data_IF_656406351620
#
_entry.id   IF_656406351620
#
_cell.length_a   1.000
_cell.length_b   1.000
_cell.length_c   1.000
_cell.angle_alpha   90.00
_cell.angle_beta   90.00
_cell.angle_gamma   90.00
#
_symmetry.space_group_name_H-M   'P 1'
#
loop_
_entity.id
_entity.type
_entity.pdbx_description
1 polymer ?
#
# COMPACT_ATOMS: atom_id res chain seq x y z
N UNK A 1 -55.40 10.15 -29.13
CA UNK A 1 -54.21 10.85 -30.46
C UNK A 1 -53.79 11.95 -29.83
N UNK A 2 -52.72 12.50 -29.13
CA UNK A 2 -52.17 13.59 -28.95
C UNK A 2 -51.34 13.29 -27.98
N UNK A 3 -49.88 14.06 -27.84
CA UNK A 3 -48.43 13.36 -27.09
C UNK A 3 -47.69 12.73 -27.99
N UNK A 4 -47.08 12.94 -28.90
CA UNK A 4 -45.81 14.17 -28.60
C UNK A 4 -44.79 14.14 -27.35
N UNK A 5 -43.82 13.61 -27.86
CA UNK A 5 -42.65 14.45 -27.83
C UNK A 5 -42.00 14.75 -26.39
N UNK A 6 -40.79 13.91 -26.05
CA UNK A 6 -39.60 13.97 -25.74
C UNK A 6 -38.69 12.90 -25.20
N UNK A 7 -38.47 12.10 -25.98
CA UNK A 7 -37.54 10.80 -26.24
C UNK A 7 -36.58 10.37 -26.99
N UNK A 8 -36.07 11.32 -27.93
CA UNK A 8 -34.96 11.18 -28.60
C UNK A 8 -33.76 12.53 -28.83
N UNK A 9 -32.74 12.18 -29.18
CA UNK A 9 -31.63 13.06 -29.05
C UNK A 9 -31.83 14.11 -27.48
N UNK A 10 -30.90 13.52 -26.89
CA UNK A 10 -29.10 13.84 -27.51
C UNK A 10 -28.46 12.77 -27.07
N UNK A 11 -28.05 11.73 -27.84
CA UNK A 11 -26.61 10.90 -28.28
C UNK A 11 -26.23 11.25 -29.38
N UNK A 12 -25.50 12.51 -29.68
CA UNK A 12 -24.27 12.82 -30.69
C UNK A 12 -23.31 14.11 -30.20
N UNK A 13 -21.89 14.05 -30.42
CA UNK A 13 -21.05 15.12 -30.31
C UNK A 13 -20.91 15.82 -29.20
N UNK A 14 -20.16 14.62 -28.26
CA UNK A 14 -18.69 15.57 -28.03
C UNK A 14 -17.21 14.48 -28.09
N UNK A 15 -17.35 14.36 -29.52
CA UNK A 15 -15.46 13.87 -30.22
C UNK A 15 -15.19 15.64 -30.02
N UNK A 16 -13.75 15.57 -29.36
CA UNK A 16 -12.54 16.70 -29.38
C UNK A 16 -13.34 18.31 -29.01
N UNK A 17 -13.06 17.79 -27.13
CA UNK A 17 -12.20 18.81 -26.79
C UNK A 17 -11.28 17.89 -25.38
N UNK A 18 -10.48 18.29 -25.20
CA UNK A 18 -9.48 17.34 -24.19
C UNK A 18 -9.85 16.83 -23.12
N UNK A 19 -9.64 15.75 -22.50
CA UNK A 19 -9.51 15.52 -20.93
C UNK A 19 -8.50 15.68 -20.35
N UNK A 20 -8.45 17.69 -20.47
CA UNK A 20 -7.17 18.19 -19.52
C UNK A 20 -7.17 18.29 -17.86
N UNK A 21 -8.50 18.16 -18.08
CA UNK A 21 -8.60 18.27 -16.12
C UNK A 21 -8.19 16.72 -15.65
N UNK A 22 -7.80 15.54 -15.98
CA UNK A 22 -8.36 14.64 -15.40
C UNK A 22 -7.07 13.59 -14.83
N UNK A 23 -6.39 14.54 -16.00
CA UNK A 23 -4.85 13.97 -15.74
C UNK A 23 -3.57 15.08 -14.83
N UNK A 24 -3.98 16.21 -14.62
CA UNK A 24 -2.84 17.22 -13.37
C UNK A 24 -2.92 16.66 -12.47
N UNK A 25 -2.01 16.21 -11.59
CA UNK A 25 -1.97 16.37 -10.29
C UNK A 25 -2.00 17.19 -9.62
N UNK A 26 -2.96 17.85 -8.88
CA UNK A 26 -3.35 18.91 -7.46
C UNK A 26 -2.35 18.99 -6.42
N UNK A 27 -1.64 19.88 -6.04
CA UNK A 27 -0.76 20.22 -4.84
C UNK A 27 -1.96 19.81 -3.73
N UNK A 28 -1.90 19.77 -2.78
CA UNK A 28 -2.40 19.56 -1.08
C UNK A 28 -1.95 20.48 -0.26
N UNK A 29 -2.59 20.78 0.69
CA UNK A 29 -1.64 21.96 1.91
C UNK A 29 -0.96 20.53 2.58
N UNK A 30 0.14 20.37 3.03
CA UNK A 30 1.13 19.17 3.91
C UNK A 30 0.20 18.97 5.37
N UNK A 31 0.04 20.01 5.58
CA UNK A 31 -0.20 19.65 7.15
C UNK A 31 -1.59 19.91 7.60
N UNK A 32 -2.86 20.04 6.70
CA UNK A 32 -4.22 19.95 6.63
C UNK A 32 -4.48 17.96 5.93
N UNK A 33 -3.49 17.81 4.78
CA UNK A 33 -3.57 16.48 4.29
C UNK A 33 -2.63 15.34 5.50
N UNK A 34 -2.16 16.18 6.29
CA UNK A 34 -1.64 14.85 7.14
C UNK A 34 -2.81 15.02 8.46
N UNK A 35 -3.98 15.97 8.96
CA UNK A 35 -5.06 15.78 9.27
C UNK A 35 -4.52 17.23 10.71
N UNK A 36 -3.81 18.31 10.15
CA UNK A 36 -3.94 18.96 11.03
C UNK A 36 -5.04 19.86 11.97
N UNK A 37 -4.56 19.76 13.56
CA UNK A 37 -5.15 20.35 14.50
C UNK A 37 -6.43 19.14 14.64
N UNK A 38 -6.39 17.73 14.39
CA UNK A 38 -6.66 16.59 14.85
C UNK A 38 -6.26 16.26 16.02
N UNK A 39 -7.25 15.47 17.05
CA UNK A 39 -6.27 14.16 17.66
C UNK A 39 -4.96 14.15 17.61
N UNK A 40 -5.16 12.98 16.33
CA UNK A 40 -4.35 12.04 15.95
C UNK A 40 -2.89 12.83 15.37
N UNK A 41 -3.11 14.26 14.83
CA UNK A 41 -1.73 15.20 14.71
C UNK A 41 -1.36 15.36 15.99
N UNK A 42 -1.61 15.58 16.70
CA UNK A 42 -1.02 16.00 18.33
C UNK A 42 -0.44 15.28 18.79
N UNK A 43 -0.89 13.69 18.59
CA UNK A 43 -0.48 12.11 19.46
C UNK A 43 1.01 12.04 18.33
N UNK A 44 0.57 12.32 17.36
CA UNK A 44 1.96 11.89 16.51
C UNK A 44 2.76 13.00 16.61
N UNK A 45 3.23 13.76 16.97
CA UNK A 45 3.80 15.07 17.48
C UNK A 45 4.35 14.88 18.76
N UNK A 46 3.86 14.54 19.46
CA UNK A 46 4.16 13.90 21.05
C UNK A 46 5.33 12.81 20.67
N UNK A 47 5.26 11.99 19.92
CA UNK A 47 6.16 10.87 19.80
C UNK A 47 7.73 11.47 19.32
N UNK A 48 8.42 11.04 20.12
CA UNK A 48 10.13 11.39 19.78
C UNK A 48 10.50 11.49 18.36
N UNK A 49 11.24 12.22 17.55
CA UNK A 49 11.70 12.12 16.65
C UNK A 49 10.77 12.59 15.25
N UNK A 50 9.46 12.18 15.47
CA UNK A 50 8.50 12.22 14.60
C UNK A 50 8.27 13.73 13.82
N UNK A 51 8.36 15.20 15.12
CA UNK A 51 8.86 16.35 14.56
C UNK A 51 9.58 16.14 13.51
N UNK A 52 11.24 15.95 13.53
CA UNK A 52 11.86 16.10 12.69
C UNK A 52 11.95 15.53 11.53
N UNK A 53 11.23 14.12 11.25
CA UNK A 53 10.87 13.70 10.28
C UNK A 53 9.63 14.21 9.67
N UNK A 54 8.89 14.21 10.18
CA UNK A 54 7.49 15.61 9.80
C UNK A 54 7.85 16.91 8.82
N UNK A 55 9.20 17.14 9.44
CA UNK A 55 9.49 18.65 8.98
C UNK A 55 10.26 18.24 7.57
N UNK A 56 11.35 17.13 7.55
CA UNK A 56 12.20 16.96 6.33
C UNK A 56 10.97 15.97 5.52
N UNK A 57 10.29 15.60 5.71
CA UNK A 57 9.22 15.12 4.64
C UNK A 57 8.36 16.69 4.32
N UNK A 58 7.91 17.11 5.03
CA UNK A 58 7.12 18.98 4.64
C UNK A 58 7.62 19.54 3.93
N UNK A 59 9.56 19.64 4.40
CA UNK A 59 10.06 20.49 3.49
C UNK A 59 10.48 19.88 2.05
N UNK A 60 10.71 18.96 1.95
CA UNK A 60 10.83 17.77 0.28
C UNK A 60 9.60 18.32 -0.16
N UNK A 61 8.44 17.72 0.39
CA UNK A 61 6.86 17.72 -0.38
C UNK A 61 7.04 19.72 -0.97
N UNK A 62 6.83 20.38 -0.25
CA UNK A 62 7.11 21.70 -0.31
C UNK A 62 8.13 22.22 -1.64
N UNK A 63 8.91 21.75 -1.46
CA UNK A 63 9.83 21.79 -2.69
C UNK A 63 9.63 21.58 -3.85
N UNK A 64 9.26 20.19 -4.05
CA UNK A 64 9.11 19.14 -4.83
C UNK A 64 7.34 19.41 -5.15
N UNK A 65 6.81 20.09 -4.86
CA UNK A 65 5.63 19.38 -5.04
C UNK A 65 4.89 19.61 -6.78
N UNK A 66 3.68 19.07 -7.16
CA UNK A 66 3.45 19.16 -8.26
C UNK A 66 3.43 20.31 -9.36
N UNK A 67 3.43 21.14 -8.37
CA UNK A 67 2.57 22.36 -9.42
C UNK A 67 4.69 22.98 -9.64
N UNK A 68 5.38 22.60 -8.68
CA UNK A 68 6.86 22.86 -9.18
C UNK A 68 8.07 22.45 -9.48
N UNK A 69 7.46 21.26 -9.76
CA UNK A 69 8.16 20.24 -10.38
C UNK A 69 7.63 20.14 -12.09
N UNK A 70 8.56 20.71 -13.46
CA UNK A 70 8.80 20.43 -14.46
C UNK A 70 8.41 19.23 -14.84
N UNK A 71 7.28 19.11 -15.62
CA UNK A 71 7.57 17.73 -16.92
C UNK A 71 8.61 17.57 -17.62
N UNK A 72 9.68 16.89 -17.57
CA UNK A 72 10.57 15.75 -18.32
C UNK A 72 10.17 16.01 -19.76
N UNK A 73 11.07 15.27 -20.60
CA UNK A 73 10.78 15.07 -21.85
C UNK A 73 10.69 13.76 -22.12
N UNK A 74 11.02 12.94 -21.54
CA UNK A 74 10.68 11.19 -21.40
C UNK A 74 10.16 11.02 -20.39
N UNK A 75 9.52 10.17 -19.47
CA UNK A 75 9.16 9.38 -18.44
C UNK A 75 11.01 8.71 -17.44
N UNK A 76 11.02 9.44 -16.78
CA UNK A 76 11.90 9.05 -15.34
C UNK A 76 11.25 7.87 -14.73
N UNK A 77 10.29 7.35 -14.83
CA UNK A 77 9.82 6.16 -14.20
C UNK A 77 9.45 5.32 -15.48
N UNK A 78 9.36 3.95 -15.53
CA UNK A 78 9.36 3.66 -16.64
C UNK A 78 7.49 3.04 -16.45
N UNK A 79 6.76 3.50 -17.59
CA UNK A 79 5.67 3.32 -17.66
C UNK A 79 4.95 1.55 -17.58
N UNK A 80 5.54 1.14 -16.55
CA UNK A 80 4.79 -0.49 -15.87
C UNK A 80 4.50 -0.54 -14.80
N UNK A 81 3.11 -0.97 -14.31
CA UNK A 81 2.44 -2.03 -13.22
C UNK A 81 2.85 -2.62 -12.98
N UNK A 82 3.62 -2.87 -11.75
CA UNK A 82 3.49 -4.13 -10.96
C UNK A 82 2.61 -4.46 -9.63
N UNK A 83 1.47 -5.80 -9.52
CA UNK A 83 1.37 -6.30 -8.87
C UNK A 83 1.84 -7.91 -8.33
N UNK A 84 1.62 -7.79 -6.88
CA UNK A 84 2.27 -9.52 -6.26
C UNK A 84 0.90 -10.08 -6.07
N UNK A 85 0.56 -11.20 -6.37
CA UNK A 85 0.19 -12.55 -5.99
C UNK A 85 0.23 -13.47 -5.96
N UNK A 86 0.86 -13.96 -4.89
CA UNK A 86 2.15 -15.15 -4.38
C UNK A 86 1.15 -15.96 -3.50
N UNK A 87 1.33 -17.21 -3.25
CA UNK A 87 1.21 -18.59 -3.08
C UNK A 87 -0.23 -19.37 -3.26
N UNK A 88 -0.56 -20.10 -2.12
CA UNK A 88 -1.66 -21.39 -2.58
C UNK A 88 -2.92 -21.02 -3.06
N UNK A 89 -3.33 -19.78 -3.43
CA UNK A 89 -4.54 -19.40 -3.48
C UNK A 89 -4.81 -18.59 -4.48
N UNK A 90 -5.83 -18.93 -5.49
CA UNK A 90 -6.44 -17.85 -6.69
C UNK A 90 -6.47 -16.60 -6.51
N UNK A 91 -6.08 -15.98 -7.05
CA UNK A 91 -6.68 -14.49 -6.81
C UNK A 91 -8.37 -14.56 -6.83
N UNK A 92 -8.51 -13.32 -5.53
CA UNK A 92 -10.05 -13.57 -5.45
C UNK A 92 -10.39 -12.65 -6.41
N UNK A 93 -12.17 -12.76 -7.05
CA UNK A 93 -12.49 -11.91 -8.13
C UNK A 93 -12.72 -11.00 -7.68
N UNK A 94 -12.92 -10.64 -6.61
CA UNK A 94 -13.15 -8.88 -5.67
C UNK A 94 -12.04 -8.04 -6.12
N UNK A 95 -10.45 -8.67 -6.16
CA UNK A 95 -9.53 -7.58 -7.05
C UNK A 95 -9.69 -7.13 -8.05
N UNK A 96 -10.21 -8.31 -8.62
CA UNK A 96 -10.62 -8.13 -10.10
C UNK A 96 -10.44 -6.47 -10.53
N UNK A 97 -11.69 -5.99 -9.84
CA UNK A 97 -12.14 -4.49 -10.01
C UNK A 97 -10.75 -3.27 -9.90
N UNK A 98 -9.98 -3.65 -9.42
CA UNK A 98 -9.02 -2.90 -8.59
C UNK A 98 -7.93 -3.19 -10.00
N UNK A 99 -7.53 -3.75 -10.31
CA UNK A 99 -6.80 -4.36 -11.69
C UNK A 99 -7.74 -3.60 -12.42
N UNK A 100 -8.67 -3.80 -12.80
CA UNK A 100 -9.70 -3.06 -13.60
C UNK A 100 -8.88 -1.91 -13.95
N UNK A 101 -9.00 -1.30 -12.60
CA UNK A 101 -9.15 0.90 -12.78
C UNK A 101 -7.51 1.05 -13.16
N UNK A 102 -6.54 0.06 -12.90
CA UNK A 102 -5.66 0.10 -13.03
C UNK A 102 -5.20 0.49 -15.11
N UNK A 103 -5.51 -0.62 -15.44
CA UNK A 103 -5.13 -0.72 -16.82
C UNK A 103 -6.57 0.28 -17.59
N UNK A 104 -7.54 0.22 -16.89
CA UNK A 104 -8.27 1.77 -17.73
C UNK A 104 -7.71 2.44 -17.95
N UNK A 105 -7.06 3.10 -16.67
CA UNK A 105 -6.39 4.62 -16.72
C UNK A 105 -5.18 4.32 -17.41
N UNK A 106 -4.73 3.54 -17.77
CA UNK A 106 -3.16 3.43 -18.23
C UNK A 106 -2.88 2.48 -19.59
N UNK A 107 -3.83 2.58 -20.54
CA UNK A 107 -4.24 1.34 -21.69
C UNK A 107 -3.03 1.32 -22.41
N UNK A 108 -1.59 2.25 -22.20
CA UNK A 108 -0.38 1.97 -22.94
C UNK A 108 0.78 1.68 -21.73
N UNK A 109 0.33 1.41 -20.71
CA UNK A 109 1.17 1.00 -19.47
C UNK A 109 1.96 -0.67 -19.90
N UNK A 110 2.60 -1.28 -19.52
CA UNK A 110 2.94 -2.47 -19.23
C UNK A 110 2.23 -2.77 -18.16
N UNK A 111 1.38 -3.96 -17.97
CA UNK A 111 1.22 -4.46 -16.30
C UNK A 111 1.13 -5.84 -16.30
N UNK A 112 2.15 -6.06 -15.08
CA UNK A 112 2.13 -7.68 -15.11
C UNK A 112 1.94 -7.65 -13.73
N UNK A 113 0.93 -8.98 -13.48
CA UNK A 113 1.18 -9.85 -12.15
C UNK A 113 1.78 -10.72 -11.88
N UNK A 114 2.83 -10.60 -10.45
CA UNK A 114 3.35 -11.81 -10.39
C UNK A 114 3.04 -12.57 -9.33
N UNK A 115 2.61 -13.78 -9.96
CA UNK A 115 2.04 -15.16 -8.98
C UNK A 115 3.27 -16.28 -9.39
N UNK A 116 3.30 -17.48 -8.30
CA UNK A 116 4.29 -17.87 -7.95
C UNK A 116 5.16 -18.82 -9.69
N UNK A 117 3.97 -18.90 -10.38
CA UNK A 117 4.43 -18.95 -12.14
C UNK A 117 5.53 -18.00 -12.77
N UNK A 118 5.05 -16.65 -12.77
CA UNK A 118 5.99 -15.94 -12.91
C UNK A 118 7.30 -16.05 -11.93
N UNK A 119 7.19 -15.89 -10.55
CA UNK A 119 8.86 -15.92 -9.70
C UNK A 119 9.29 -17.04 -9.72
N UNK A 120 8.73 -18.40 -10.37
CA UNK A 120 9.71 -19.84 -10.71
C UNK A 120 10.61 -19.27 -11.97
N UNK A 121 10.13 -18.41 -13.21
CA UNK A 121 10.92 -17.99 -13.59
C UNK A 121 11.62 -16.97 -13.74
N UNK A 122 12.16 -16.73 -12.76
CA UNK A 122 12.63 -15.02 -12.37
C UNK A 122 13.72 -15.26 -11.52
N UNK A 123 14.64 -15.25 -11.59
CA UNK A 123 15.98 -15.00 -10.64
C UNK A 123 16.33 -13.74 -10.61
N UNK A 124 16.73 -13.62 -8.77
CA UNK A 124 16.62 -12.13 -8.21
C UNK A 124 17.68 -12.58 -6.94
N UNK A 125 18.02 -11.48 -6.60
CA UNK A 125 19.24 -11.34 -5.74
C UNK A 125 19.27 -12.81 -4.24
N UNK A 126 17.80 -11.81 -3.49
CA UNK A 126 17.55 -12.43 -2.07
C UNK A 126 16.47 -13.91 -2.45
N UNK A 127 16.66 -14.37 -3.29
CA UNK A 127 15.70 -15.44 -3.68
C UNK A 127 15.77 -16.22 -2.60
N UNK A 128 16.60 -16.71 -1.82
CA UNK A 128 17.26 -17.49 -0.63
C UNK A 128 16.54 -17.01 0.81
N UNK A 129 16.25 -15.52 0.82
CA UNK A 129 15.28 -15.31 1.62
C UNK A 129 13.69 -15.44 1.58
N UNK A 130 13.71 -15.14 0.15
CA UNK A 130 12.18 -15.02 -0.37
C UNK A 130 11.41 -16.66 0.03
N UNK A 131 12.67 -17.49 -0.54
CA UNK A 131 12.43 -19.31 -0.51
C UNK A 131 12.03 -19.55 1.41
N UNK A 132 13.05 -19.31 2.39
CA UNK A 132 13.16 -19.51 3.52
C UNK A 132 12.20 -19.18 4.43
N UNK A 133 11.39 -17.57 3.72
CA UNK A 133 10.33 -17.26 4.42
C UNK A 133 8.86 -17.91 4.38
N UNK A 134 8.35 -18.32 5.64
CA UNK A 134 6.56 -18.78 5.71
C UNK A 134 5.83 -17.94 5.80
N UNK A 135 6.21 -16.37 5.41
CA UNK A 135 5.10 -15.36 5.33
C UNK A 135 4.78 -14.78 4.49
N UNK A 136 4.04 -14.70 3.60
CA UNK A 136 3.47 -13.95 2.28
C UNK A 136 3.81 -12.38 1.94
N UNK A 137 3.54 -11.78 3.36
CA UNK A 137 3.81 -10.54 3.51
C UNK A 137 5.40 -10.36 3.06
N UNK A 138 6.27 -10.81 4.04
CA UNK A 138 8.05 -10.60 4.14
C UNK A 138 8.13 -11.42 2.51
N UNK A 139 7.61 -12.15 1.64
CA UNK A 139 7.68 -12.86 0.67
C UNK A 139 7.49 -11.86 -0.66
N UNK A 140 6.25 -11.20 -0.23
CA UNK A 140 5.72 -9.75 -1.19
C UNK A 140 6.93 -8.86 -0.96
N UNK A 141 7.11 -8.03 -0.04
CA UNK A 141 8.16 -7.55 0.32
C UNK A 141 8.94 -7.30 -0.23
N UNK A 142 9.99 -9.20 -0.15
CA UNK A 142 11.29 -9.10 -0.95
C UNK A 142 10.93 -8.88 -2.49
N UNK A 143 10.27 -9.56 -2.74
CA UNK A 143 9.89 -9.91 -4.52
C UNK A 143 9.64 -8.19 -4.98
N UNK A 144 9.08 -7.13 -4.35
CA UNK A 144 8.14 -6.00 -4.59
C UNK A 144 10.33 -5.17 -4.79
N UNK A 145 10.75 -5.24 -3.41
CA UNK A 145 12.03 -4.71 -3.77
C UNK A 145 13.23 -4.63 -4.60
N UNK A 146 12.83 -6.13 -5.33
CA UNK A 146 14.01 -6.97 -5.90
C UNK A 146 13.18 -6.70 -7.67
N UNK A 147 11.82 -6.40 -7.86
CA UNK A 147 11.50 -5.81 -8.98
C UNK A 147 11.57 -4.56 -9.04
N UNK A 148 11.14 -3.79 -8.30
CA UNK A 148 11.43 -1.90 -8.00
C UNK A 148 12.77 -1.57 -8.45
N UNK A 149 14.26 -2.51 -8.01
CA UNK A 149 15.57 -2.65 -8.18
C UNK A 149 15.39 -2.75 -9.70
N UNK A 150 15.00 -3.80 -10.12
CA UNK A 150 15.34 -4.17 -11.77
C UNK A 150 14.53 -3.64 -12.93
N UNK A 151 13.42 -3.22 -12.49
CA UNK A 151 12.41 -3.11 -13.58
C UNK A 151 11.92 -1.45 -13.36
N UNK A 152 12.19 -0.79 -12.09
CA UNK A 152 11.29 0.22 -11.60
C UNK A 152 10.10 0.40 -11.80
N UNK A 153 9.38 1.65 -11.94
CA UNK A 153 7.95 1.40 -12.66
C UNK A 153 7.18 1.49 -11.41
N UNK A 154 6.04 1.10 -11.64
CA UNK A 154 4.72 1.76 -10.19
C UNK A 154 4.28 0.12 -9.74
N UNK A 155 4.74 0.32 -8.37
CA UNK A 155 4.58 -1.26 -7.68
C UNK A 155 2.94 -0.49 -7.14
N UNK A 156 1.85 -1.49 -7.12
CA UNK A 156 0.33 -1.51 -6.55
C UNK A 156 0.02 -2.74 -5.75
N UNK A 157 -0.21 -2.71 -4.71
CA UNK A 157 -0.82 -3.43 -3.92
C UNK A 157 -2.08 -3.87 -4.65
N UNK A 158 -2.26 -5.49 -4.24
CA UNK A 158 -3.27 -5.90 -4.97
C UNK A 158 -4.98 -5.28 -4.39
N UNK A 159 -5.16 -4.97 -4.10
CA UNK A 159 -6.18 -4.11 -3.01
C UNK A 159 -6.20 -2.38 -3.24
N UNK A 160 -5.31 -2.03 -4.34
CA UNK A 160 -4.95 -0.78 -4.36
C UNK A 160 -6.06 -0.36 -5.26
N UNK A 161 -7.06 0.52 -5.59
CA UNK A 161 -8.32 1.19 -6.16
C UNK A 161 -7.50 2.27 -6.97
N UNK A 162 -7.49 2.69 -7.95
CA UNK A 162 -7.03 3.52 -8.89
C UNK A 162 -7.86 4.99 -9.34
N UNK A 163 -8.01 6.23 -8.58
CA UNK A 163 -9.04 7.18 -9.04
C UNK A 163 -8.48 8.05 -10.34
N UNK A 164 -7.22 7.89 -10.65
CA UNK A 164 -6.10 9.26 -11.75
C UNK A 164 -4.94 8.64 -12.19
N UNK A 165 -4.89 9.33 -13.24
CA UNK A 165 -3.79 8.84 -14.18
C UNK A 165 -2.41 8.97 -13.84
N UNK A 166 -1.22 8.91 -13.76
CA UNK A 166 -0.42 8.42 -13.48
C UNK A 166 0.99 9.05 -14.11
N UNK A 167 1.09 9.33 -15.11
CA UNK A 167 1.66 9.73 -15.88
C UNK A 167 2.61 10.81 -15.68
N UNK A 168 2.05 12.21 -15.25
CA UNK A 168 2.30 12.85 -14.58
C UNK A 168 3.38 12.79 -13.51
N UNK A 169 3.28 12.11 -12.66
CA UNK A 169 3.96 11.59 -11.73
C UNK A 169 5.40 10.82 -11.69
N UNK A 170 5.15 10.18 -13.18
CA UNK A 170 6.52 9.08 -14.17
C UNK A 170 7.26 10.61 -14.80
N UNK A 171 6.30 11.55 -15.34
CA UNK A 171 7.46 12.47 -15.75
C UNK A 171 8.46 13.63 -14.87
N UNK A 172 7.18 13.87 -13.90
CA UNK A 172 8.59 14.45 -12.83
C UNK A 172 9.37 13.68 -12.25
N UNK A 173 9.51 12.79 -10.92
CA UNK A 173 9.91 12.07 -9.97
C UNK A 173 10.74 10.87 -10.42
N UNK A 174 12.35 10.86 -9.80
CA UNK A 174 12.63 9.49 -10.33
C UNK A 174 12.37 8.73 -9.07
N UNK A 175 11.78 9.28 -7.49
CA UNK A 175 11.00 8.06 -6.80
C UNK A 175 9.72 8.84 -6.00
N UNK A 176 8.84 7.78 -5.75
CA UNK A 176 7.76 8.78 -5.05
C UNK A 176 7.00 7.45 -4.24
N UNK A 177 6.19 7.79 -3.16
CA UNK A 177 5.72 6.97 -2.16
C UNK A 177 4.61 7.87 -1.81
N UNK A 178 3.94 7.17 -0.67
CA UNK A 178 2.71 8.00 0.30
C UNK A 178 2.82 7.90 1.49
N UNK A 179 2.68 8.58 2.53
CA UNK A 179 2.46 8.08 3.89
C UNK A 179 1.07 7.95 4.20
N UNK A 180 1.07 6.61 5.41
CA UNK A 180 -0.14 5.88 5.82
C UNK A 180 -0.76 7.56 6.70
N UNK A 181 -2.05 6.98 6.82
CA UNK A 181 -2.41 7.68 7.71
C UNK A 181 -1.81 7.77 9.20
N UNK A 182 -1.50 8.90 9.70
CA UNK A 182 -0.87 8.61 11.24
C UNK A 182 -1.93 8.09 12.18
N UNK A 183 -1.26 6.82 12.53
CA UNK A 183 -2.04 5.68 13.21
C UNK A 183 -1.13 4.76 14.29
N UNK A 184 -1.52 4.97 15.67
CA UNK A 184 -1.19 4.02 16.49
C UNK A 184 -0.58 2.76 15.81
N UNK A 185 0.97 2.39 15.85
CA UNK A 185 1.49 1.45 14.92
C UNK A 185 1.04 -0.07 16.28
N UNK A 186 -0.19 -0.09 16.27
CA UNK A 186 -0.76 -0.93 17.87
C UNK A 186 0.12 -2.68 18.11
N UNK A 187 1.58 -2.70 17.39
CA UNK A 187 2.11 -3.63 17.56
C UNK A 187 3.74 -4.09 18.49
N UNK A 188 4.38 -2.36 18.09
CA UNK A 188 5.63 -2.16 18.67
C UNK A 188 5.99 -1.66 19.77
N UNK A 189 5.34 -0.27 19.87
CA UNK A 189 5.12 0.66 21.05
C UNK A 189 6.85 1.66 20.77
N UNK A 190 7.32 1.58 19.46
CA UNK A 190 8.17 2.19 18.86
C UNK A 190 8.03 2.10 17.50
N UNK A 191 7.49 1.85 17.02
CA UNK A 191 6.54 2.12 15.51
C UNK A 191 6.36 3.66 15.40
N UNK A 192 7.10 4.64 14.17
CA UNK A 192 6.60 5.36 14.07
C UNK A 192 5.31 6.30 13.78
N UNK A 193 4.68 7.04 14.05
CA UNK A 193 3.18 7.31 13.84
C UNK A 193 3.77 7.68 12.33
N UNK A 194 4.88 8.02 11.74
CA UNK A 194 4.95 8.39 10.50
C UNK A 194 5.77 7.23 9.81
N UNK A 195 4.46 6.45 9.39
CA UNK A 195 4.61 5.53 8.31
C UNK A 195 5.03 5.73 6.85
N UNK A 196 6.01 5.58 6.55
CA UNK A 196 5.94 6.18 4.74
C UNK A 196 5.76 4.06 3.78
N UNK A 197 4.54 3.86 3.32
CA UNK A 197 3.92 2.80 2.89
C UNK A 197 4.66 2.44 1.52
N UNK A 198 4.93 0.94 1.57
CA UNK A 198 5.80 0.30 0.52
C UNK A 198 4.09 -0.36 -0.13
N UNK A 199 3.33 -0.34 0.11
CA UNK A 199 2.21 -0.48 -0.69
C UNK A 199 1.81 0.25 -2.48
N UNK A 200 2.24 1.12 -2.25
CA UNK A 200 2.59 2.05 -3.63
C UNK A 200 3.71 2.78 -3.73
N UNK A 201 4.52 2.59 -4.74
CA UNK A 201 5.63 2.93 -4.96
C UNK A 201 5.58 3.32 -6.78
N UNK A 202 6.49 4.60 -6.76
CA UNK A 202 6.83 4.94 -8.16
C UNK A 202 8.88 4.68 -8.16
N UNK A 203 9.18 4.22 -8.89
CA UNK A 203 10.24 4.23 -8.95
C UNK A 203 11.44 4.19 -10.06
N UNK A 204 12.66 4.87 -11.00
CA UNK A 204 13.12 4.35 -11.68
C UNK A 204 14.20 3.02 -11.29
N UNK A 205 14.49 2.01 -11.78
CA UNK A 205 15.52 1.25 -12.09
C UNK A 205 16.89 1.88 -11.38
N UNK A 206 17.25 0.95 -10.39
CA UNK A 206 18.53 0.68 -9.80
C UNK A 206 18.63 1.85 -8.52
N UNK A 207 17.82 2.14 -8.35
CA UNK A 207 17.54 3.53 -7.30
C UNK A 207 17.79 3.24 -5.75
N UNK A 208 18.58 4.14 -4.95
CA UNK A 208 19.45 4.12 -3.96
C UNK A 208 18.79 3.61 -3.15
N UNK A 209 17.08 4.57 -2.70
CA UNK A 209 16.17 3.91 -1.54
C UNK A 209 15.97 2.17 -2.06
N UNK A 210 16.03 2.04 -2.85
CA UNK A 210 15.51 0.93 -3.28
C UNK A 210 16.53 -0.68 -3.09
N UNK A 211 17.91 -0.11 -3.20
CA UNK A 211 19.13 -0.96 -2.86
C UNK A 211 19.76 -0.77 -1.58
N UNK A 212 19.44 0.34 -0.65
CA UNK A 212 19.25 0.60 0.71
C UNK A 212 18.06 -0.32 1.25
N UNK A 213 17.11 -0.36 0.98
CA UNK A 213 15.78 -1.28 1.37
C UNK A 213 15.99 -2.84 1.01
N UNK A 214 17.15 -2.58 -0.30
CA UNK A 214 17.28 -4.58 0.17
C UNK A 214 18.14 -4.57 1.16
N UNK A 215 19.24 -4.17 1.12
CA UNK A 215 20.41 -4.37 2.25
C UNK A 215 19.66 -4.58 3.53
N UNK A 216 19.40 -3.41 3.60
CA UNK A 216 18.49 -3.76 5.11
C UNK A 216 18.05 -4.98 5.35
N UNK A 217 16.81 -5.01 4.46
CA UNK A 217 16.32 -6.98 4.89
C UNK A 217 16.85 -7.48 5.38
N UNK A 218 18.21 -7.85 4.21
CA UNK A 218 19.13 -8.48 4.66
C UNK A 218 19.83 -8.72 5.94
N UNK A 219 20.31 -7.67 5.82
CA UNK A 219 21.18 -7.14 7.66
C UNK A 219 20.26 -7.77 8.68
N UNK A 220 18.58 -7.20 8.90
CA UNK A 220 17.92 -7.44 9.71
C UNK A 220 16.91 -8.75 9.90
N UNK A 221 17.50 -10.04 8.66
CA UNK A 221 16.91 -11.17 8.25
C UNK A 221 17.19 -12.29 9.48
N UNK A 222 18.17 -12.49 9.82
CA UNK A 222 18.40 -13.51 10.80
C UNK A 222 18.56 -13.01 12.45
N UNK A 223 18.33 -11.64 12.60
CA UNK A 223 18.34 -11.44 14.16
C UNK A 223 17.08 -10.95 14.16
N UNK A 224 16.07 -10.20 13.88
CA UNK A 224 14.62 -10.36 14.00
C UNK A 224 13.99 -11.80 13.67
N UNK A 225 14.28 -12.57 12.76
CA UNK A 225 13.92 -14.25 13.04
C UNK A 225 13.74 -15.00 13.82
N UNK A 226 15.62 -14.33 14.85
CA UNK A 226 16.05 -15.32 16.27
C UNK A 226 14.62 -14.63 17.15
N UNK A 227 14.86 -13.16 17.37
CA UNK A 227 13.92 -12.70 18.23
C UNK A 227 12.45 -12.94 18.15
N UNK A 228 11.57 -13.05 16.81
CA UNK A 228 10.36 -12.70 16.71
C UNK A 228 9.89 -14.45 15.77
N UNK A 229 9.94 -15.54 15.90
CA UNK A 229 9.91 -16.65 15.31
C UNK A 229 8.58 -16.76 14.41
N UNK A 230 7.40 -15.64 15.34
CA UNK A 230 6.48 -15.71 13.74
C UNK A 230 5.54 -14.62 14.21
N UNK A 231 4.65 -14.09 13.99
CA UNK A 231 3.51 -13.11 13.88
C UNK A 231 3.90 -12.06 12.99
N UNK A 232 3.03 -10.52 13.04
CA UNK A 232 3.48 -9.36 12.23
C UNK A 232 4.70 -8.29 12.91
N UNK A 233 5.12 -8.84 14.10
CA UNK A 233 6.41 -8.12 14.25
C UNK A 233 7.49 -8.49 14.06
N UNK A 234 7.62 -9.32 13.21
CA UNK A 234 8.46 -10.35 12.98
C UNK A 234 8.87 -9.43 11.22
N UNK A 235 7.74 -9.78 10.02
CA UNK A 235 7.32 -9.35 9.05
C UNK A 235 7.59 -8.13 9.25
N UNK A 236 7.14 -7.09 10.33
CA UNK A 236 7.43 -5.48 10.04
C UNK A 236 8.85 -5.06 9.84
N UNK A 237 9.60 -5.70 10.88
CA UNK A 237 10.75 -5.28 11.49
C UNK A 237 11.84 -5.65 10.53
N UNK A 238 11.55 -6.92 9.59
CA UNK A 238 12.84 -7.32 9.17
C UNK A 238 12.10 -6.85 7.46
N UNK A 239 11.01 -6.55 6.78
CA UNK A 239 10.85 -6.31 5.56
C UNK A 239 10.18 -4.86 5.36
N UNK A 240 8.92 -4.78 5.93
CA UNK A 240 8.32 -3.62 6.12
C UNK A 240 8.92 -1.98 6.36
N UNK A 241 9.04 -2.09 7.68
CA UNK A 241 9.91 -0.63 8.11
C UNK A 241 11.28 -0.73 7.50
N UNK A 242 12.16 -1.13 7.38
CA UNK A 242 13.45 -0.88 6.12
C UNK A 242 12.94 0.08 5.30
N UNK A 243 11.79 -0.40 4.55
CA UNK A 243 11.50 0.67 3.04
C UNK A 243 11.56 2.40 4.11
N UNK A 244 10.65 2.61 4.53
CA UNK A 244 10.69 3.91 5.51
C UNK A 244 11.76 4.43 5.94
N UNK A 245 13.01 3.67 6.05
CA UNK A 245 13.96 4.02 6.94
C UNK A 245 15.37 4.28 5.78
N UNK A 246 14.93 3.60 4.42
CA UNK A 246 15.83 4.03 3.43
C UNK A 246 15.41 4.72 2.85
N UNK A 247 14.34 5.06 2.98
CA UNK A 247 13.35 6.20 1.79
C UNK A 247 14.28 7.56 2.38
N UNK A 248 14.01 7.57 4.42
CA UNK A 248 14.72 8.94 5.02
C UNK A 248 16.12 8.74 4.94
N UNK A 249 16.87 7.97 4.56
CA UNK A 249 18.16 7.61 4.35
C UNK A 249 18.41 8.70 3.05
N UNK A 250 18.21 8.20 1.64
CA UNK A 250 18.26 8.53 0.44
C UNK A 250 17.27 9.49 -0.15
N UNK A 251 16.28 10.49 1.16
CA UNK A 251 15.15 11.04 0.36
C UNK A 251 15.49 12.79 -0.74
N UNK A 252 16.97 13.06 0.51
CA UNK A 252 17.55 13.98 -0.26
C UNK A 252 18.68 14.25 -1.06
N UNK A 253 18.63 12.31 -1.26
CA UNK A 253 19.97 12.27 -2.93
C UNK A 253 20.01 13.08 -3.26
N UNK A 254 21.59 13.84 -3.60
CA UNK A 254 21.38 14.92 -4.98
C UNK A 254 21.54 14.43 -6.39
N UNK A 255 20.48 15.05 -7.07
CA UNK A 255 20.77 14.10 -8.40
C UNK A 255 18.99 13.53 -8.56
N UNK A 256 18.29 13.26 -7.98
CA UNK A 256 17.31 12.58 -7.77
C UNK A 256 16.25 13.30 -7.36
N UNK A 257 14.83 13.85 -7.62
CA UNK A 257 13.44 14.33 -7.72
C UNK A 257 12.97 13.14 -6.77
N UNK A 258 12.75 13.16 -5.96
CA UNK A 258 12.41 12.47 -4.96
C UNK A 258 11.15 12.61 -4.13
N UNK A 259 10.48 12.32 -3.83
CA UNK A 259 9.24 12.85 -3.15
C UNK A 259 8.15 11.76 -2.21
N UNK A 260 7.82 12.04 -0.91
CA UNK A 260 6.77 11.66 -0.29
C UNK A 260 5.63 12.32 -0.52
N UNK A 261 4.22 11.80 -0.84
CA UNK A 261 2.66 12.39 -0.63
C UNK A 261 2.34 12.29 0.91
N UNK A 262 1.54 13.67 1.31
CA UNK A 262 1.08 13.16 2.14
C UNK A 262 -0.63 11.91 2.00
N UNK A 263 -1.08 11.64 3.09
CA UNK A 263 -1.97 10.34 3.03
C UNK A 263 -2.52 10.62 2.15
N UNK A 264 -3.54 11.23 1.90
CA UNK A 264 -4.88 12.27 1.43
C UNK A 264 -4.57 11.50 -0.82
N UNK A 265 -3.20 11.15 -0.85
CA UNK A 265 -3.20 11.16 -2.25
C UNK A 265 -2.90 9.41 -2.53
N UNK A 266 -2.51 8.73 -1.71
CA UNK A 266 -2.65 7.46 -2.12
C UNK A 266 -3.34 6.67 -0.37
N UNK A 267 -3.02 6.99 0.75
CA UNK A 267 -3.94 6.61 1.68
C UNK A 267 -4.80 6.99 2.24
N UNK A 268 -5.87 7.62 1.88
CA UNK A 268 -7.06 8.70 2.34
C UNK A 268 -7.57 8.36 3.34
N UNK A 269 -7.99 6.58 3.75
CA UNK A 269 -8.89 6.42 4.52
C UNK A 269 -8.18 5.38 5.41
N UNK A 270 -8.57 5.54 6.81
CA UNK A 270 -8.12 4.79 7.94
C UNK A 270 -8.76 3.45 7.84
N UNK A 271 -8.15 2.29 8.34
CA UNK A 271 -8.36 0.81 8.27
C UNK A 271 -10.06 0.49 9.13
N UNK A 272 -9.92 1.10 10.33
CA UNK A 272 -11.44 0.92 10.43
C UNK A 272 -12.86 1.92 9.98
N UNK A 273 -12.51 2.49 9.05
CA UNK A 273 -13.38 2.98 7.92
C UNK A 273 -13.72 2.11 7.18
N UNK A 274 -12.90 1.56 6.11
CA UNK A 274 -12.59 0.21 5.27
C UNK A 274 -13.37 -0.73 5.59
N UNK A 275 -13.02 -1.33 6.68
CA UNK A 275 -13.63 -2.65 7.15
C UNK A 275 -14.66 -2.60 7.78
N UNK A 276 -15.42 -1.33 7.84
CA UNK A 276 -16.96 -1.48 8.31
C UNK A 276 -17.98 -1.18 7.14
N UNK A 277 -17.54 -1.39 5.63
CA UNK A 277 -18.57 -1.43 5.02
C UNK A 277 -19.46 -0.35 4.37
N UNK A 278 -19.00 0.91 4.85
CA UNK A 278 -19.96 1.98 4.87
C UNK A 278 -19.35 3.14 3.76
N UNK A 279 -19.19 2.45 2.60
CA UNK A 279 -19.26 2.84 1.19
C UNK A 279 -20.95 2.80 0.70
N UNK A 280 -21.81 2.77 1.42
CA UNK A 280 -23.25 2.94 1.25
C UNK A 280 -24.17 4.51 0.49
N UNK A 281 -23.80 4.78 -0.35
CA UNK A 281 -24.51 6.12 -1.57
C UNK A 281 -24.88 7.25 -0.44
N UNK A 282 -23.92 7.88 -0.81
CA UNK A 282 -24.08 9.54 0.17
C UNK A 282 -25.41 10.26 -1.26
N UNK A 283 -26.45 9.52 -1.42
CA UNK A 283 -27.40 10.27 -2.00
C UNK A 283 -28.02 11.20 -1.28
N UNK A 284 -28.07 12.04 -2.19
CA UNK A 284 -29.51 13.71 -1.81
C UNK A 284 -29.33 14.51 -0.37
N UNK A 285 -29.44 13.26 0.64
CA UNK A 285 -29.43 13.68 2.17
C UNK A 285 -28.64 14.40 2.90
N UNK A 286 -27.39 14.30 2.39
CA UNK A 286 -26.07 15.10 2.41
C UNK A 286 -26.28 16.53 2.15
N UNK A 287 -26.25 16.52 0.57
CA UNK A 287 -26.74 18.15 0.17
C UNK A 287 -27.04 19.11 1.13
N UNK A 288 -28.12 18.50 1.61
CA UNK A 288 -28.75 19.55 2.97
C UNK A 288 -27.76 19.50 4.00
N UNK A 289 -27.92 18.13 4.50
CA UNK A 289 -27.04 19.00 5.94
C UNK A 289 -25.30 19.44 5.28
N UNK A 290 -25.09 19.44 4.35
CA UNK A 290 -23.71 20.36 4.46
C UNK A 290 -23.68 21.51 4.04
N UNK A 291 -25.37 21.92 4.52
CA UNK A 291 -25.73 23.97 4.72
C UNK A 291 -25.66 23.91 6.10
N UNK A 292 -25.84 22.99 6.85
CA UNK A 292 -25.74 23.07 8.36
C UNK A 292 -24.30 22.86 9.24
N UNK A 293 -23.51 22.43 8.29
CA UNK A 293 -22.11 21.36 9.44
C UNK A 293 -21.22 22.74 8.47
N UNK A 294 -21.02 23.60 7.96
CA UNK A 294 -20.22 24.52 8.08
C UNK A 294 -19.71 24.93 8.77
N UNK A 295 -20.09 24.54 10.23
CA UNK A 295 -19.74 25.58 11.10
C UNK A 295 -18.67 24.20 12.22
N UNK A 296 -18.64 23.34 11.82
CA UNK A 296 -17.93 22.06 12.67
C UNK A 296 -17.08 21.49 11.57
N UNK A 297 -16.15 21.49 11.61
CA UNK A 297 -14.56 21.54 11.30
C UNK A 297 -14.60 19.60 11.11
N UNK A 298 -15.47 18.77 10.66
CA UNK A 298 -15.24 17.49 10.71
C UNK A 298 -13.77 17.20 10.57
N UNK A 299 -12.98 17.25 9.72
CA UNK A 299 -11.32 17.22 9.89
C UNK A 299 -10.60 16.69 11.44
N UNK A 300 -10.97 17.76 12.10
CA UNK A 300 -10.40 17.82 13.53
C UNK A 300 -10.74 16.37 14.33
N UNK A 301 -12.09 15.89 14.30
CA UNK A 301 -12.72 14.77 14.74
C UNK A 301 -11.82 13.39 13.88
N UNK A 302 -12.22 13.33 12.62
CA UNK A 302 -11.33 11.87 11.41
C UNK A 302 -11.16 12.39 10.91
N UNK A 303 -9.60 13.21 10.51
CA UNK A 303 -9.39 13.66 8.95
C UNK A 303 -9.44 12.26 7.66
N UNK A 304 -9.30 10.95 8.09
CA UNK A 304 -9.02 10.24 6.95
C UNK A 304 -10.51 9.17 6.94
N UNK A 305 -11.32 9.82 6.53
CA UNK A 305 -12.96 8.99 6.02
C UNK A 305 -13.38 9.38 4.83
N UNK A 306 -12.66 10.92 3.99
CA UNK A 306 -13.28 11.09 2.72
C UNK A 306 -11.95 10.98 1.52
N UNK A 307 -12.74 10.72 0.12
CA UNK A 307 -11.99 10.74 -0.56
C UNK A 307 -11.95 12.72 -1.18
N UNK A 308 -10.41 12.84 -1.04
CA UNK A 308 -10.43 14.53 -1.34
C UNK A 308 -9.74 14.75 -2.72
N UNK A 309 -10.16 15.90 -3.40
CA UNK A 309 -9.61 16.37 -4.71
C UNK A 309 -8.39 15.69 -5.38
N UNK A 310 -7.33 15.57 -4.25
CA UNK A 310 -5.97 15.57 -4.96
C UNK A 310 -5.74 13.83 -4.95
N UNK A 311 -6.74 12.99 -4.35
CA UNK A 311 -6.49 11.73 -4.33
C UNK A 311 -6.64 11.16 -5.45
N UNK A 312 -5.76 10.11 -5.94
CA UNK A 312 -4.93 9.47 -7.13
C UNK A 312 -5.65 8.04 -6.72
N UNK A 313 -5.11 7.92 -5.69
CA UNK A 313 -5.37 6.13 -5.57
C UNK A 313 -6.14 5.93 -4.00
N UNK A 314 -6.63 4.72 -3.45
CA UNK A 314 -7.31 4.11 -2.27
C UNK A 314 -6.85 3.20 -2.07
N UNK A 315 -6.02 2.80 -1.00
CA UNK A 315 -5.30 1.25 -0.04
C UNK A 315 -6.77 1.08 0.37
N UNK A 316 -7.52 0.25 0.00
CA UNK A 316 -7.96 -0.55 1.16
C UNK A 316 -7.76 -1.42 2.35
N UNK A 317 -6.31 -1.55 2.36
CA UNK A 317 -6.32 -2.48 4.11
C UNK A 317 -6.28 -3.44 3.92
N UNK A 318 -7.17 -4.23 2.74
CA UNK A 318 -7.51 -5.92 2.75
C UNK A 318 -6.58 -6.82 3.56
N UNK A 319 -6.68 -7.29 4.70
CA UNK A 319 -5.79 -8.32 5.15
C UNK A 319 -5.84 -9.30 4.20
N UNK A 320 -5.40 -9.48 3.24
CA UNK A 320 -4.94 -10.15 1.68
C UNK A 320 -4.07 -10.69 2.06
N UNK A 321 -3.00 -10.53 3.24
CA UNK A 321 -2.00 -11.25 3.78
C UNK A 321 -2.00 -12.16 4.86
N UNK A 322 -2.93 -11.59 5.96
CA UNK A 322 -3.64 -12.38 7.16
C UNK A 322 -4.01 -13.16 7.23
N UNK A 323 -3.60 -14.59 7.70
CA UNK A 323 -5.38 -15.53 7.83
C UNK A 323 -6.45 -14.94 8.19
N UNK A 324 -7.32 -15.56 7.94
CA UNK A 324 -8.39 -15.58 8.24
C UNK A 324 -9.00 -15.81 9.56
N UNK A 325 -9.64 -15.73 10.13
CA UNK A 325 -10.23 -16.76 11.17
C UNK A 325 -10.25 -17.91 11.59
N UNK A 326 -10.92 -18.42 10.32
CA UNK A 326 -11.23 -19.99 9.95
C UNK A 326 -10.14 -20.44 9.33
N UNK A 327 -8.83 -19.56 8.73
CA UNK A 327 -7.12 -20.26 8.71
C UNK A 327 -6.52 -20.40 9.48
N UNK A 328 -6.79 -19.69 10.74
CA UNK A 328 -6.15 -20.17 11.99
C UNK A 328 -6.36 -21.16 12.78
N UNK A 329 -7.86 -21.75 12.70
CA UNK A 329 -8.55 -22.69 12.88
C UNK A 329 -8.26 -23.77 12.12
N UNK A 330 -8.42 -23.70 11.15
CA UNK A 330 -8.01 -24.69 9.87
C UNK A 330 -6.48 -25.61 10.62
N UNK A 331 -5.23 -24.51 10.61
CA UNK A 331 -4.39 -24.76 11.17
C UNK A 331 -3.90 -25.12 12.87
N UNK A 332 -4.64 -24.78 13.57
CA UNK A 332 -5.35 -25.29 15.19
C UNK A 332 -5.93 -26.78 14.75
N UNK A 333 -6.56 -26.99 13.87
CA UNK A 333 -7.28 -28.22 14.09
C UNK A 333 -6.05 -29.17 13.30
N UNK A 334 -5.20 -28.97 12.14
CA UNK A 334 -4.28 -29.73 11.74
C UNK A 334 -3.29 -30.04 12.27
N UNK A 335 -3.06 -29.10 13.43
CA UNK A 335 -1.85 -29.55 14.35
C UNK A 335 -2.54 -30.10 15.66
N UNK A 336 -3.43 -30.13 15.92
CA UNK A 336 -3.93 -31.01 16.80
C UNK A 336 -4.37 -32.45 16.42
N UNK A 337 -4.57 -32.41 15.02
CA UNK A 337 -4.71 -33.87 14.46
C UNK A 337 -2.92 -34.72 14.33
N UNK A 338 -2.13 -34.02 14.11
CA UNK A 338 -1.06 -34.51 14.13
C UNK A 338 -0.72 -34.83 15.44
N UNK A 339 -0.73 -33.94 16.46
CA UNK A 339 -0.69 -34.40 17.77
C UNK A 339 -1.15 -35.61 18.33
N UNK A 340 -2.66 -35.91 18.19
CA UNK A 340 -3.41 -37.01 18.06
C UNK A 340 -2.36 -38.13 17.97
N UNK A 341 -2.08 -38.09 16.30
CA UNK A 341 -1.29 -39.46 15.84
C UNK A 341 -0.27 -39.61 16.63
N UNK A 342 0.34 -38.90 16.55
CA UNK A 342 1.89 -39.10 17.75
C UNK A 342 0.93 -39.28 19.23
N UNK A 343 0.28 -38.96 20.13
CA UNK A 343 -0.05 -39.95 20.63
C UNK A 343 -0.33 -41.40 20.73
N UNK A 344 -1.63 -41.38 19.86
CA UNK A 344 -1.74 -43.10 19.50
C UNK A 344 -0.87 -43.29 19.06
N UNK A 345 0.40 -43.25 18.26
CA UNK A 345 1.68 -43.83 17.96
C UNK A 345 2.37 -44.24 19.28
N UNK A 346 2.60 -43.40 20.28
CA UNK A 346 3.11 -43.48 21.74
C UNK A 346 2.26 -44.74 22.79
N UNK A 347 0.89 -44.93 22.31
CA UNK A 347 0.18 -45.92 23.07
C UNK A 347 0.15 -46.75 22.35
N UNK A 348 0.18 -47.08 21.39
CA UNK A 348 1.03 -48.51 20.88
C UNK A 348 2.14 -48.80 21.34
N UNK A 349 3.29 -48.05 20.91
CA UNK A 349 4.77 -48.48 21.82
C UNK A 349 4.51 -48.54 23.07
N UNK A 350 3.49 -48.24 24.41
CA UNK A 350 3.65 -48.75 25.13
C UNK A 350 2.94 -50.10 25.73
N UNK A 351 1.98 -50.26 24.69
CA UNK A 351 1.15 -51.23 24.50
C UNK A 351 2.10 -52.31 24.22
N UNK A 352 2.87 -52.18 23.44
CA UNK A 352 3.89 -53.30 22.97
C UNK A 352 4.34 -52.87 23.71
N UNK A 353 5.29 -52.82 24.61
CA UNK A 353 6.63 -52.72 25.87
C UNK A 353 5.44 -53.35 27.10
N UNK A 354 4.54 -53.17 27.25
CA UNK A 354 3.55 -54.01 28.22
C UNK A 354 3.51 -55.18 27.82
N UNK A 355 3.16 -55.36 26.76
CA UNK A 355 2.99 -57.18 26.37
C UNK A 355 4.12 -57.78 25.93
N UNK A 356 5.28 -57.20 25.91
CA UNK A 356 6.65 -57.62 25.74
C UNK A 356 7.42 -57.81 26.71
N UNK A 357 6.70 -57.63 27.82
CA UNK A 357 6.97 -58.29 30.07
C UNK A 357 6.18 -59.63 30.00
#
# INVERSE_FOLDING_TARGET
>A
MLREGAFLAICLCICGCGQESDTKVIDADFDQAMGKDSRVWHEMLAHEGNRERLELLRSVYESEKPSKEPLAEVPKIPKCIHQIWVGPKPLPPYFWRYKKTWKEKHPDWKYQLWTDKEVANFDFEQKDLYLASTNWGEKSDILRAELMDRFGGLYVDIDCENLKAFDELHMKYDFYAGLEPPHQGDMTQRAPHLVISDALIGVRPGHPIIKEWKELIRARWHHFGALYPDGPKRTLLRTFFPFGEAVMMHLTDPGYVNIVFPPTYFFPLTFSRVSKGRLKKLGFLKRTAISLSAFFDDRKIAPFIEIQPETMAVHYWGNSWVKSGEERLREMHCVMVQLQKQVDELKEEIMEMKNSR
#
